data_IF_630400407922
#
_entry.id   IF_630400407922
#
_cell.length_a   1.000
_cell.length_b   1.000
_cell.length_c   1.000
_cell.angle_alpha   90.00
_cell.angle_beta   90.00
_cell.angle_gamma   90.00
#
_symmetry.space_group_name_H-M   'P 1'
#
loop_
_entity.id
_entity.type
_entity.pdbx_description
1 polymer ?
#
# COMPACT_ATOMS: atom_id res chain seq x y z
N UNK A 1 18.29 39.05 3.21
CA UNK A 1 17.31 39.95 2.29
C UNK A 1 17.95 40.47 1.51
N UNK A 2 18.61 41.63 1.27
CA UNK A 2 19.25 42.64 0.22
C UNK A 2 20.03 41.94 -0.60
N UNK A 3 20.54 41.33 -0.63
CA UNK A 3 21.61 40.72 -1.77
C UNK A 3 20.53 39.85 -2.75
N UNK A 4 19.70 38.72 -2.30
CA UNK A 4 19.22 37.99 -2.97
C UNK A 4 18.03 39.34 -4.17
N UNK A 5 17.81 40.19 -3.98
CA UNK A 5 16.89 40.67 -4.91
C UNK A 5 17.98 41.56 -5.60
N UNK A 6 19.05 42.13 -4.71
CA UNK A 6 20.29 42.51 -6.37
C UNK A 6 20.86 41.15 -7.19
N UNK A 7 20.74 40.64 -6.49
CA UNK A 7 21.51 39.14 -7.48
C UNK A 7 20.06 38.92 -8.57
N UNK A 8 18.65 39.66 -8.07
CA UNK A 8 17.93 39.51 -9.51
C UNK A 8 17.47 40.59 -10.00
N UNK A 9 17.76 41.63 -9.58
CA UNK A 9 18.12 42.59 -10.41
C UNK A 9 18.98 42.63 -11.55
N UNK A 10 20.45 41.88 -11.41
CA UNK A 10 21.26 41.45 -12.08
C UNK A 10 21.16 40.34 -13.21
N UNK A 11 20.26 39.53 -12.29
CA UNK A 11 19.69 38.50 -13.38
C UNK A 11 18.23 39.16 -14.66
N UNK A 12 17.85 40.31 -14.50
CA UNK A 12 16.62 40.72 -15.50
C UNK A 12 17.36 41.42 -16.43
N UNK A 13 19.01 41.76 -16.12
CA UNK A 13 19.59 42.57 -17.00
C UNK A 13 19.90 41.66 -18.12
N UNK A 14 19.39 40.37 -17.92
CA UNK A 14 20.14 38.76 -19.29
C UNK A 14 18.58 39.34 -20.40
N UNK A 15 19.21 39.45 -21.56
CA UNK A 15 17.93 39.21 -22.58
C UNK A 15 17.00 38.19 -22.45
N UNK A 16 17.31 36.88 -22.35
CA UNK A 16 17.12 35.50 -22.16
C UNK A 16 17.31 34.95 -20.64
N UNK A 17 16.36 34.46 -19.60
CA UNK A 17 16.56 33.97 -18.64
C UNK A 17 16.02 32.23 -18.81
N UNK A 18 16.84 31.65 -18.82
CA UNK A 18 16.54 29.89 -19.23
C UNK A 18 15.30 29.63 -18.38
N UNK A 19 14.26 29.10 -18.97
CA UNK A 19 13.28 28.76 -18.22
C UNK A 19 14.03 27.85 -17.22
N UNK A 20 14.44 26.85 -16.76
CA UNK A 20 15.51 26.03 -15.90
C UNK A 20 15.66 26.78 -15.04
N UNK A 21 16.48 27.95 -15.08
CA UNK A 21 16.73 28.66 -14.16
C UNK A 21 15.58 29.19 -13.00
N UNK A 22 14.39 29.72 -14.13
CA UNK A 22 13.25 30.24 -13.61
C UNK A 22 12.45 28.69 -12.47
N UNK A 23 12.57 27.57 -13.12
CA UNK A 23 12.10 26.98 -12.74
C UNK A 23 12.43 26.54 -11.21
N UNK A 24 14.14 26.40 -11.41
CA UNK A 24 15.05 26.48 -9.96
C UNK A 24 14.43 27.65 -8.72
N UNK A 25 14.51 28.69 -9.20
CA UNK A 25 14.02 29.74 -8.18
C UNK A 25 12.76 29.40 -7.90
N UNK A 26 11.74 29.01 -8.27
CA UNK A 26 10.22 28.80 -8.27
C UNK A 26 10.67 27.72 -6.88
N UNK A 27 11.34 26.78 -7.58
CA UNK A 27 11.63 25.39 -6.47
C UNK A 27 12.23 25.93 -5.10
N UNK A 28 13.21 26.12 -5.39
CA UNK A 28 13.90 26.22 -4.39
C UNK A 28 14.69 27.67 -3.78
N UNK A 29 14.20 28.94 -3.76
CA UNK A 29 14.68 30.00 -3.57
C UNK A 29 13.33 30.98 -3.60
N UNK A 30 12.54 30.69 -2.16
CA UNK A 30 11.32 31.20 -1.92
C UNK A 30 10.99 32.57 -1.74
N UNK A 31 12.50 33.44 -1.48
CA UNK A 31 12.08 34.48 -1.36
C UNK A 31 11.96 35.41 -3.24
N UNK A 32 12.25 34.63 -4.17
CA UNK A 32 12.38 35.17 -5.52
C UNK A 32 10.86 34.07 -5.75
N UNK A 33 10.43 33.33 -5.22
CA UNK A 33 9.60 32.71 -5.89
C UNK A 33 8.67 33.91 -6.77
N UNK A 34 8.04 34.16 -6.27
CA UNK A 34 6.71 35.47 -7.22
C UNK A 34 7.18 36.13 -8.08
N UNK A 35 8.76 36.58 -7.84
CA UNK A 35 9.46 36.97 -9.36
C UNK A 35 9.72 35.91 -10.58
N UNK A 36 9.90 35.15 -10.19
CA UNK A 36 10.43 34.27 -11.07
C UNK A 36 9.28 33.53 -11.70
N UNK A 37 7.91 33.06 -10.95
CA UNK A 37 6.61 32.96 -11.55
C UNK A 37 6.27 34.04 -12.06
N UNK A 38 6.10 34.97 -12.28
CA UNK A 38 5.40 36.01 -12.77
C UNK A 38 6.49 36.38 -14.12
N UNK A 39 7.57 36.13 -14.46
CA UNK A 39 8.14 36.23 -15.48
C UNK A 39 8.03 35.06 -16.35
N UNK A 40 7.97 33.66 -15.43
CA UNK A 40 7.53 32.63 -16.61
C UNK A 40 6.10 33.02 -16.90
N UNK A 41 5.40 32.93 -16.74
CA UNK A 41 3.64 33.75 -16.82
C UNK A 41 4.12 34.76 -17.98
N UNK A 42 4.61 35.70 -17.71
CA UNK A 42 4.68 36.96 -18.77
C UNK A 42 5.47 36.05 -20.50
N UNK A 43 6.30 35.47 -20.22
CA UNK A 43 6.99 34.67 -21.72
C UNK A 43 5.75 34.65 -22.24
N UNK A 44 5.60 35.44 -23.52
CA UNK A 44 4.10 35.51 -24.59
C UNK A 44 5.13 34.72 -26.10
N UNK A 45 6.47 34.78 -25.93
CA UNK A 45 6.84 33.94 -27.00
C UNK A 45 7.57 32.73 -27.39
N UNK A 46 7.46 31.73 -25.65
CA UNK A 46 7.75 30.68 -25.25
C UNK A 46 6.59 30.22 -24.10
N UNK A 47 5.59 29.88 -24.30
CA UNK A 47 4.06 29.30 -23.44
C UNK A 47 4.76 27.94 -22.90
N UNK A 48 4.64 28.44 -21.14
CA UNK A 48 5.03 27.91 -20.52
C UNK A 48 4.47 26.29 -20.95
N UNK A 49 5.36 25.35 -20.39
CA UNK A 49 5.13 23.83 -20.18
C UNK A 49 4.13 22.96 -19.36
N UNK A 50 3.43 22.07 -19.04
CA UNK A 50 2.45 21.90 -18.22
C UNK A 50 3.28 22.16 -16.82
N UNK A 51 4.85 21.51 -16.87
CA UNK A 51 5.35 20.87 -15.61
C UNK A 51 5.67 22.35 -15.45
N UNK A 52 6.03 23.34 -15.97
CA UNK A 52 6.69 24.94 -15.13
C UNK A 52 5.18 25.14 -14.89
N UNK A 53 4.07 25.04 -15.40
CA UNK A 53 2.50 25.57 -15.00
C UNK A 53 2.10 25.10 -13.08
N UNK A 54 2.37 23.71 -13.18
CA UNK A 54 2.36 22.72 -12.29
C UNK A 54 3.25 23.29 -10.75
N UNK A 55 4.84 23.52 -11.54
CA UNK A 55 5.51 24.01 -10.40
C UNK A 55 4.93 25.30 -9.37
N UNK A 56 4.68 26.39 -10.71
CA UNK A 56 3.74 28.05 -10.25
C UNK A 56 2.55 27.31 -9.35
N UNK A 57 1.77 26.22 -9.35
CA UNK A 57 0.40 25.98 -8.89
C UNK A 57 1.03 25.46 -6.65
N UNK A 58 1.95 24.56 -7.18
CA UNK A 58 2.59 24.24 -6.07
C UNK A 58 3.72 25.06 -5.38
N UNK A 59 4.20 25.66 -5.72
CA UNK A 59 5.27 26.55 -4.86
C UNK A 59 4.96 27.76 -4.58
N UNK A 60 3.88 28.94 -5.76
CA UNK A 60 3.52 30.49 -5.88
C UNK A 60 1.90 30.47 -5.56
N UNK A 61 1.76 30.80 -4.29
CA UNK A 61 0.25 31.07 -3.95
C UNK A 61 -0.10 32.14 -4.48
N UNK A 62 0.35 33.07 -4.60
CA UNK A 62 -0.19 34.36 -5.48
C UNK A 62 -0.73 34.04 -6.65
N UNK A 63 0.10 33.26 -7.09
CA UNK A 63 -0.16 32.81 -9.20
C UNK A 63 -1.23 31.67 -9.27
N UNK A 64 -1.15 31.30 -8.19
CA UNK A 64 -2.35 29.44 -8.41
C UNK A 64 -3.25 29.76 -9.53
N UNK A 65 -3.86 30.76 -9.27
CA UNK A 65 -5.45 30.71 -9.80
C UNK A 65 -5.05 30.76 -11.30
N UNK A 66 -4.06 31.72 -11.93
CA UNK A 66 -3.53 32.06 -13.11
C UNK A 66 -2.88 30.94 -13.68
N UNK A 67 -1.84 30.07 -13.14
CA UNK A 67 -0.80 29.21 -13.61
C UNK A 67 -2.42 28.16 -13.77
N UNK A 68 -3.28 27.79 -13.06
CA UNK A 68 -4.40 26.89 -13.30
C UNK A 68 -5.40 27.01 -14.33
N UNK A 69 -5.64 28.26 -14.79
CA UNK A 69 -6.53 28.56 -15.59
C UNK A 69 -5.29 28.36 -17.11
N UNK A 70 -4.21 29.09 -17.34
CA UNK A 70 -2.95 28.24 -18.23
C UNK A 70 -3.13 26.91 -18.42
N UNK A 71 -3.11 26.17 -17.26
CA UNK A 71 -3.23 24.77 -17.25
C UNK A 71 -4.23 24.27 -17.79
N UNK A 72 -5.32 24.50 -17.45
CA UNK A 72 -6.60 23.82 -18.04
C UNK A 72 -6.90 24.25 -19.72
N UNK A 73 -6.38 25.71 -19.82
CA UNK A 73 -6.42 25.83 -21.31
C UNK A 73 -6.02 24.81 -22.48
N UNK A 74 -4.41 23.95 -21.84
CA UNK A 74 -3.38 22.54 -22.31
C UNK A 74 -4.53 21.27 -22.33
N UNK A 75 -5.23 21.27 -21.41
CA UNK A 75 -6.34 19.98 -20.60
C UNK A 75 -5.19 19.17 -20.31
N UNK A 76 -4.73 19.23 -18.67
CA UNK A 76 -3.64 18.72 -18.02
C UNK A 76 -4.01 16.88 -18.08
N UNK A 77 -2.75 16.08 -17.92
CA UNK A 77 -3.26 14.77 -17.70
C UNK A 77 -4.09 14.64 -16.66
N UNK A 78 -4.35 13.23 -16.22
CA UNK A 78 -4.67 12.95 -14.98
C UNK A 78 -4.05 12.78 -14.33
N UNK A 79 -2.83 12.27 -14.51
CA UNK A 79 -1.05 12.70 -13.39
C UNK A 79 -0.74 13.81 -12.98
N UNK A 80 -1.32 14.88 -14.38
CA UNK A 80 -0.76 16.31 -13.59
C UNK A 80 -1.71 16.80 -12.55
N UNK A 81 -3.29 16.27 -12.69
CA UNK A 81 -4.67 16.47 -11.66
C UNK A 81 -4.22 15.56 -10.58
N UNK A 82 -3.64 14.67 -10.15
CA UNK A 82 -3.31 13.90 -9.30
C UNK A 82 -2.33 14.42 -8.72
N UNK A 83 -1.36 14.98 -9.28
CA UNK A 83 -0.26 15.73 -8.75
C UNK A 83 -0.70 17.08 -7.32
N UNK A 84 -1.58 17.73 -8.27
CA UNK A 84 -1.83 19.16 -7.58
C UNK A 84 -3.37 18.50 -6.60
N UNK A 85 -3.79 17.51 -6.50
CA UNK A 85 -4.73 17.06 -5.83
C UNK A 85 -3.78 16.34 -4.47
N UNK A 86 -2.55 15.88 -4.17
CA UNK A 86 -1.89 15.21 -3.37
C UNK A 86 -1.20 16.31 -3.14
N UNK A 87 -0.61 17.49 -3.53
CA UNK A 87 0.65 18.26 -3.11
C UNK A 87 0.23 19.86 -2.63
N UNK A 88 -1.36 20.05 -3.33
CA UNK A 88 -1.91 21.64 -3.13
C UNK A 88 -2.91 21.41 -2.52
N UNK A 89 -3.30 21.55 -1.25
CA UNK A 89 -4.64 21.55 -0.32
C UNK A 89 -5.23 22.78 -0.75
N UNK A 90 -4.81 23.73 -1.22
CA UNK A 90 -5.59 24.66 -1.51
C UNK A 90 -6.40 24.75 -3.03
N UNK A 91 -6.03 23.88 -3.51
CA UNK A 91 -6.39 23.34 -5.11
C UNK A 91 -6.74 21.94 -4.94
N UNK A 92 -6.76 20.96 -4.18
CA UNK A 92 -6.97 20.02 -3.91
C UNK A 92 -8.63 19.53 -4.42
N UNK A 93 -9.24 20.27 -4.25
CA UNK A 93 -11.00 20.28 -4.30
C UNK A 93 -11.46 20.76 -5.93
N UNK A 94 -10.09 21.91 -6.73
CA UNK A 94 -10.71 21.88 -7.88
C UNK A 94 -10.08 20.94 -8.64
N UNK A 95 -8.88 20.45 -8.74
CA UNK A 95 -7.92 19.49 -9.49
C UNK A 95 -8.92 18.36 -9.20
N UNK A 96 -9.38 17.47 -8.17
CA UNK A 96 -10.56 16.80 -8.09
C UNK A 96 -11.67 16.67 -8.93
N UNK A 97 -12.00 17.96 -9.31
CA UNK A 97 -13.40 18.46 -9.46
C UNK A 97 -13.27 18.20 -11.23
N UNK A 98 -11.89 18.66 -11.32
CA UNK A 98 -11.54 18.67 -13.16
C UNK A 98 -11.10 16.90 -13.39
N UNK A 99 -10.35 16.47 -12.72
CA UNK A 99 -10.02 14.89 -12.59
C UNK A 99 -11.50 13.91 -12.71
N UNK A 100 -12.48 14.52 -12.09
CA UNK A 100 -14.18 13.54 -12.31
C UNK A 100 -14.29 13.74 -13.62
N UNK A 101 -14.39 15.09 -14.01
CA UNK A 101 -14.68 15.19 -15.52
C UNK A 101 -14.16 14.54 -16.82
N UNK A 102 -12.79 14.28 -16.41
CA UNK A 102 -12.12 14.15 -17.61
C UNK A 102 -12.23 12.48 -17.40
N UNK A 103 -12.69 11.77 -16.43
CA UNK A 103 -12.74 10.19 -16.42
C UNK A 103 -11.63 9.64 -15.51
N UNK A 104 -12.23 9.64 -13.89
CA UNK A 104 -10.94 8.99 -13.21
C UNK A 104 -11.32 7.38 -13.43
N UNK A 105 -9.90 6.74 -13.13
CA UNK A 105 -10.19 5.28 -12.96
C UNK A 105 -10.17 4.67 -11.78
N UNK A 106 -9.95 3.56 -11.63
CA UNK A 106 -10.59 3.23 -9.72
C UNK A 106 -8.87 3.14 -9.37
N UNK A 107 -8.13 3.10 -10.22
CA UNK A 107 -6.52 2.97 -9.72
C UNK A 107 -6.16 4.58 -9.20
N UNK A 108 -6.32 5.42 -10.16
CA UNK A 108 -6.34 6.87 -9.35
C UNK A 108 -7.15 7.10 -8.14
N UNK A 109 -8.50 6.82 -8.19
CA UNK A 109 -9.29 6.55 -6.71
C UNK A 109 -8.84 6.07 -5.80
N UNK A 110 -8.23 4.47 -6.23
CA UNK A 110 -7.54 4.27 -5.01
C UNK A 110 -6.72 4.47 -4.53
N UNK A 111 -5.71 5.28 -5.47
CA UNK A 111 -4.69 6.22 -4.41
C UNK A 111 -4.97 7.61 -4.18
N UNK A 112 -5.90 8.20 -3.98
CA UNK A 112 -6.89 9.42 -3.81
C UNK A 112 -7.45 9.02 -2.35
N UNK A 113 -7.54 7.70 -2.07
CA UNK A 113 -8.82 6.91 -0.99
C UNK A 113 -7.24 7.16 -0.28
N UNK A 114 -6.36 6.82 -0.50
CA UNK A 114 -5.30 6.01 -0.01
C UNK A 114 -4.50 7.32 0.78
N UNK A 115 -4.13 8.48 -0.44
CA UNK A 115 -3.03 9.50 0.13
C UNK A 115 -3.95 10.39 0.31
N UNK A 116 -5.30 11.00 -0.04
CA UNK A 116 -5.99 12.40 0.28
C UNK A 116 -7.21 12.13 1.53
N UNK A 117 -6.62 12.32 2.23
CA UNK A 117 -8.26 12.27 3.40
C UNK A 117 -9.21 13.11 3.52
N UNK A 118 -8.83 14.41 2.97
CA UNK A 118 -10.34 15.77 2.19
C UNK A 118 -11.45 14.74 1.50
N UNK A 119 -10.37 14.38 0.95
CA UNK A 119 -10.91 13.32 -0.44
C UNK A 119 -11.79 12.02 -0.42
N UNK A 120 -11.37 11.44 1.04
CA UNK A 120 -11.85 9.81 0.55
C UNK A 120 -13.28 9.48 0.56
N UNK A 121 -13.86 9.70 1.55
CA UNK A 121 -15.29 9.69 1.21
C UNK A 121 -15.69 10.24 0.10
N UNK A 122 -15.41 11.22 -0.45
CA UNK A 122 -16.05 10.79 -2.30
C UNK A 122 -15.18 10.25 -3.05
N UNK A 123 -13.98 9.98 -3.31
CA UNK A 123 -13.29 9.08 -3.86
C UNK A 123 -13.82 7.83 -3.77
N UNK A 124 -14.34 7.25 -2.21
CA UNK A 124 -14.82 5.72 -2.02
C UNK A 124 -15.80 5.65 -2.94
N UNK A 125 -17.37 7.09 -2.57
CA UNK A 125 -18.27 6.67 -3.38
C UNK A 125 -17.87 6.75 -4.89
N UNK A 126 -17.34 7.34 -5.59
CA UNK A 126 -16.90 7.09 -6.94
C UNK A 126 -16.75 6.09 -7.38
N UNK A 127 -15.87 5.34 -6.52
CA UNK A 127 -15.12 3.89 -7.05
C UNK A 127 -16.09 3.05 -6.77
N UNK A 128 -17.03 2.98 -5.67
CA UNK A 128 -18.15 2.16 -5.87
C UNK A 128 -19.15 2.10 -6.50
N UNK A 129 -19.42 3.78 -7.15
CA UNK A 129 -20.10 3.50 -8.70
C UNK A 129 -19.40 3.41 -10.06
N UNK A 130 -17.80 3.09 -10.00
CA UNK A 130 -17.09 2.49 -10.71
C UNK A 130 -17.28 1.14 -11.05
N UNK A 131 -17.42 0.18 -9.50
CA UNK A 131 -17.75 -1.30 -9.27
C UNK A 131 -15.99 -1.43 -9.35
N UNK A 132 -15.61 -1.33 -8.11
CA UNK A 132 -14.36 -1.71 -7.91
C UNK A 132 -13.76 -3.11 -7.94
N UNK A 133 -12.64 -3.99 -8.77
CA UNK A 133 -12.52 -5.09 -8.55
C UNK A 133 -11.96 -5.42 -7.17
N UNK A 134 -11.85 -6.70 -7.05
CA UNK A 134 -10.91 -7.16 -5.80
C UNK A 134 -10.26 -6.91 -4.96
N UNK A 135 -8.83 -6.47 -6.16
CA UNK A 135 -7.55 -5.52 -5.86
C UNK A 135 -7.70 -3.87 -5.15
N UNK A 136 -8.73 -3.60 -5.61
CA UNK A 136 -8.88 -2.62 -5.05
C UNK A 136 -9.33 -2.04 -4.08
N UNK A 137 -10.66 -3.74 -4.10
CA UNK A 137 -10.77 -3.62 -2.43
C UNK A 137 -9.86 -4.06 -1.46
N UNK A 138 -8.91 -5.53 -1.71
CA UNK A 138 -7.87 -5.27 -0.59
C UNK A 138 -6.51 -4.48 -0.40
N UNK A 139 -6.48 -3.06 -1.54
CA UNK A 139 -5.70 -2.41 -1.42
C UNK A 139 -6.41 -1.73 -0.16
N UNK A 140 -7.62 -1.45 -0.29
CA UNK A 140 -8.52 -0.38 0.82
C UNK A 140 -8.52 -0.93 1.99
N UNK A 141 -8.48 -2.51 2.00
CA UNK A 141 -8.43 -3.46 3.15
C UNK A 141 -7.41 -3.31 4.00
N UNK A 142 -6.24 -3.06 3.35
CA UNK A 142 -4.77 -2.96 3.76
C UNK A 142 -4.58 -1.42 4.11
N UNK A 143 -4.43 -0.64 3.62
CA UNK A 143 -4.04 0.57 4.04
C UNK A 143 -4.86 1.86 4.60
N UNK A 144 -6.56 1.72 4.48
CA UNK A 144 -7.06 2.52 5.14
C UNK A 144 -7.93 2.25 5.92
N UNK A 145 -7.59 2.81 7.11
CA UNK A 145 -8.14 1.81 8.61
C UNK A 145 -9.83 2.58 8.62
N UNK A 146 -9.60 3.58 7.99
CA UNK A 146 -11.43 4.57 8.41
C UNK A 146 -12.46 3.47 7.18
N UNK A 147 -11.92 2.71 6.21
CA UNK A 147 -12.82 2.31 5.57
C UNK A 147 -12.86 0.78 5.09
N UNK A 148 -11.71 0.12 6.04
CA UNK A 148 -11.18 -1.26 5.56
C UNK A 148 -12.41 -2.00 6.09
N UNK A 149 -13.42 -1.30 7.50
CA UNK A 149 -14.85 -2.47 7.58
C UNK A 149 -15.54 -3.03 6.17
N UNK A 150 -15.92 -1.36 5.83
CA UNK A 150 -16.99 -1.35 4.63
C UNK A 150 -16.35 -1.88 3.36
N UNK A 151 -15.02 -1.85 2.58
CA UNK A 151 -14.37 -2.54 1.95
C UNK A 151 -14.18 -4.21 1.98
N UNK A 152 -13.88 -4.17 3.30
CA UNK A 152 -14.12 -6.11 4.11
C UNK A 152 -15.46 -6.26 3.63
N UNK A 153 -16.71 -5.80 4.39
CA UNK A 153 -18.14 -6.10 3.79
C UNK A 153 -18.36 -6.52 2.46
N UNK A 154 -18.08 -5.79 1.31
CA UNK A 154 -17.90 -5.72 0.16
C UNK A 154 -17.42 -7.04 -0.62
N UNK A 155 -15.85 -7.49 -0.37
CA UNK A 155 -14.93 -8.10 -0.59
C UNK A 155 -15.59 -9.57 -0.03
N UNK A 156 -15.37 -9.71 1.27
CA UNK A 156 -16.34 -11.01 1.75
C UNK A 156 -17.60 -11.44 1.06
N UNK A 157 -18.47 -10.65 0.59
CA UNK A 157 -20.02 -10.85 0.12
C UNK A 157 -19.15 -11.71 -1.39
N UNK A 158 -18.13 -11.21 -2.32
CA UNK A 158 -17.57 -12.08 -3.42
C UNK A 158 -16.93 -13.51 -3.63
N UNK A 159 -16.87 -13.53 -2.90
CA UNK A 159 -16.28 -15.25 -2.33
C UNK A 159 -15.09 -15.45 -2.46
N UNK A 160 -14.30 -14.42 -1.92
CA UNK A 160 -12.93 -14.64 -2.36
C UNK A 160 -12.09 -15.76 -1.91
N UNK A 161 -10.99 -15.83 -3.02
CA UNK A 161 -9.93 -16.94 -2.75
C UNK A 161 -9.28 -16.97 -1.79
N UNK A 162 -9.11 -18.57 -1.24
CA UNK A 162 -7.87 -18.42 -0.12
C UNK A 162 -6.66 -17.73 -0.38
N UNK A 163 -6.21 -17.54 -1.11
CA UNK A 163 -4.90 -16.25 -1.44
C UNK A 163 -4.80 -15.55 -0.95
N UNK A 164 -5.82 -14.44 -1.52
CA UNK A 164 -6.71 -13.26 -1.56
C UNK A 164 -7.04 -13.09 0.18
N UNK A 165 -7.77 -13.90 0.52
CA UNK A 165 -7.72 -14.33 2.23
C UNK A 165 -6.45 -14.28 2.80
N UNK A 166 -5.66 -15.10 2.57
CA UNK A 166 -4.20 -15.17 2.84
C UNK A 166 -3.82 -13.77 3.00
N UNK A 167 -3.76 -13.46 1.43
CA UNK A 167 -3.17 -11.22 1.98
C UNK A 167 -3.17 -11.22 2.75
N UNK A 168 -4.43 -10.49 3.46
CA UNK A 168 -5.72 -10.25 4.07
C UNK A 168 -5.02 -10.35 5.36
N UNK A 169 -5.05 -11.50 5.92
CA UNK A 169 -4.56 -12.05 6.65
C UNK A 169 -3.19 -12.11 7.73
N UNK A 170 -2.53 -11.93 6.81
CA UNK A 170 -1.34 -11.12 6.42
C UNK A 170 -0.85 -10.50 7.06
N UNK A 171 -1.53 -9.32 6.56
CA UNK A 171 -1.21 -8.20 6.68
C UNK A 171 -2.06 -6.82 7.64
N UNK A 172 -3.72 -7.50 7.83
CA UNK A 172 -4.29 -6.69 8.47
C UNK A 172 -4.58 -6.91 9.79
N UNK A 173 -3.75 -7.09 10.89
CA UNK A 173 -4.63 -7.57 12.36
C UNK A 173 -5.61 -7.41 13.17
N UNK A 174 -6.50 -6.30 12.48
CA UNK A 174 -7.73 -5.93 13.39
C UNK A 174 -9.30 -7.10 12.56
N UNK A 175 -8.99 -7.54 11.43
CA UNK A 175 -9.62 -8.80 10.56
C UNK A 175 -9.39 -9.66 10.67
N UNK A 176 -7.88 -10.43 11.74
CA UNK A 176 -7.50 -11.55 11.72
C UNK A 176 -8.90 -13.02 11.77
N UNK A 177 -9.73 -12.35 13.14
CA UNK A 177 -10.70 -13.46 13.25
C UNK A 177 -11.77 -13.34 12.04
N UNK A 178 -11.95 -12.38 11.62
CA UNK A 178 -13.17 -12.25 10.81
C UNK A 178 -12.76 -12.67 9.04
N UNK A 179 -11.07 -13.02 8.90
CA UNK A 179 -10.62 -13.33 7.55
C UNK A 179 -10.45 -15.02 7.87
N UNK A 180 -10.29 -15.24 8.69
CA UNK A 180 -10.01 -16.46 9.61
C UNK A 180 -11.53 -17.62 9.76
N UNK A 181 -12.35 -16.81 9.58
CA UNK A 181 -13.93 -17.51 10.02
C UNK A 181 -14.24 -17.53 8.36
N UNK A 182 -13.70 -16.48 7.44
CA UNK A 182 -14.12 -16.62 6.20
C UNK A 182 -13.51 -17.89 5.15
N UNK A 183 -12.01 -17.76 5.81
CA UNK A 183 -11.13 -18.49 5.39
C UNK A 183 -11.54 -20.39 5.38
N UNK A 184 -12.28 -20.27 6.98
CA UNK A 184 -12.77 -21.75 6.87
C UNK A 184 -13.82 -22.55 6.29
N UNK A 185 -14.72 -20.97 6.37
CA UNK A 185 -15.92 -21.55 5.91
C UNK A 185 -15.57 -21.72 3.91
N UNK A 186 -14.49 -21.06 3.26
CA UNK A 186 -13.77 -21.79 2.24
C UNK A 186 -13.21 -22.99 2.07
N UNK A 187 -13.40 -23.64 2.64
CA UNK A 187 -12.94 -25.01 3.08
C UNK A 187 -11.50 -25.30 2.34
N UNK A 188 -10.45 -24.55 3.05
CA UNK A 188 -8.75 -24.66 2.58
C UNK A 188 -8.53 -25.82 2.66
N UNK A 189 -7.92 -26.34 1.37
CA UNK A 189 -6.72 -26.98 1.50
C UNK A 189 -6.02 -27.60 2.48
N UNK A 190 -5.88 -29.02 2.55
CA UNK A 190 -4.66 -29.44 3.69
C UNK A 190 -3.04 -28.73 2.89
N UNK A 191 -2.66 -28.50 1.87
CA UNK A 191 -1.95 -27.33 1.73
C UNK A 191 -2.16 -26.04 1.92
N UNK A 192 -2.99 -25.70 1.91
CA UNK A 192 -2.94 -24.14 2.74
C UNK A 192 -3.04 -24.14 3.80
N UNK A 193 -3.89 -25.05 4.45
CA UNK A 193 -3.19 -25.29 5.85
C UNK A 193 -1.89 -25.44 6.60
N UNK A 194 -1.26 -26.37 5.98
CA UNK A 194 0.20 -26.79 5.99
C UNK A 194 1.08 -25.28 6.09
N UNK A 195 0.17 -24.54 5.12
CA UNK A 195 1.77 -23.00 4.77
C UNK A 195 0.76 -22.50 5.93
N UNK A 196 -0.09 -21.99 6.26
CA UNK A 196 -0.80 -21.03 7.48
C UNK A 196 0.72 -21.95 8.63
N UNK A 197 0.47 -23.63 9.00
CA UNK A 197 0.97 -23.86 9.92
C UNK A 197 2.34 -23.38 10.22
N UNK A 198 3.52 -23.46 9.47
CA UNK A 198 4.57 -23.47 9.16
C UNK A 198 4.62 -21.80 9.10
N UNK A 199 4.02 -21.31 8.23
CA UNK A 199 4.66 -19.94 8.38
C UNK A 199 3.78 -18.72 8.97
N UNK A 200 2.11 -19.06 9.34
CA UNK A 200 1.62 -17.55 10.20
C UNK A 200 1.87 -17.90 11.43
N UNK A 201 2.99 -18.07 12.35
CA UNK A 201 2.97 -18.09 13.95
C UNK A 201 1.90 -17.70 14.64
N UNK A 202 0.88 -16.79 14.03
CA UNK A 202 -0.30 -16.04 15.59
C UNK A 202 -1.59 -16.78 14.92
N UNK A 203 -1.37 -17.72 13.63
CA UNK A 203 -2.73 -18.21 13.45
C UNK A 203 -2.36 -19.75 13.28
N UNK A 204 -0.67 -20.35 13.53
CA UNK A 204 -0.62 -21.74 13.82
C UNK A 204 -1.29 -22.55 14.52
N UNK A 205 -1.94 -22.08 15.56
CA UNK A 205 -2.73 -23.12 16.50
C UNK A 205 -4.09 -23.12 16.24
N UNK A 206 -4.78 -22.43 15.57
CA UNK A 206 -5.74 -22.05 14.77
C UNK A 206 -5.95 -23.57 13.42
N UNK A 207 -5.00 -22.86 12.61
CA UNK A 207 -4.94 -23.50 11.27
C UNK A 207 -4.53 -25.37 11.72
N UNK A 208 -3.23 -25.85 12.68
CA UNK A 208 -3.53 -26.63 13.02
C UNK A 208 -4.85 -27.34 13.45
N UNK A 209 -5.57 -27.20 14.23
CA UNK A 209 -6.52 -27.22 14.75
C UNK A 209 -7.76 -28.28 13.16
N UNK A 210 -7.80 -27.36 12.86
CA UNK A 210 -8.47 -27.48 10.94
C UNK A 210 -7.72 -28.69 10.45
N UNK A 211 -6.32 -28.38 10.38
CA UNK A 211 -5.69 -29.47 9.88
C UNK A 211 -5.72 -30.83 10.29
N UNK A 212 -5.85 -30.44 11.59
CA UNK A 212 -6.07 -32.22 11.97
C UNK A 212 -7.55 -33.17 11.87
N UNK A 213 -8.38 -32.36 12.13
CA UNK A 213 -9.74 -32.78 11.16
C UNK A 213 -9.61 -33.56 9.86
N UNK A 214 -8.77 -32.87 8.85
CA UNK A 214 -8.60 -33.69 7.76
C UNK A 214 -7.87 -34.48 7.63
N UNK A 215 -7.52 -35.35 9.08
CA UNK A 215 -6.59 -36.18 9.40
C UNK A 215 -5.14 -36.63 8.92
N UNK A 216 -4.06 -36.48 9.71
CA UNK A 216 -2.31 -36.87 9.02
C UNK A 216 -2.29 -37.64 9.21
N UNK A 217 -1.44 -38.57 8.41
CA UNK A 217 -0.42 -38.97 8.06
C UNK A 217 0.83 -39.21 9.45
N UNK A 218 1.33 -40.29 9.62
CA UNK A 218 2.74 -40.79 9.97
C UNK A 218 3.99 -39.50 9.89
N UNK A 219 3.95 -39.86 8.42
CA UNK A 219 5.18 -38.63 7.94
C UNK A 219 4.74 -37.23 7.98
N UNK A 220 3.35 -36.92 7.87
CA UNK A 220 3.34 -35.57 7.99
C UNK A 220 3.45 -34.68 9.88
N UNK A 221 3.07 -35.75 10.54
CA UNK A 221 3.42 -35.92 12.14
C UNK A 221 4.42 -35.72 12.69
N UNK A 222 5.18 -36.23 11.79
CA UNK A 222 7.08 -36.27 11.91
C UNK A 222 7.37 -34.78 11.43
N UNK A 223 7.03 -34.71 10.04
CA UNK A 223 7.51 -33.24 10.06
C UNK A 223 6.94 -32.03 10.43
N UNK A 224 6.19 -32.33 10.88
CA UNK A 224 6.03 -31.05 12.03
C UNK A 224 6.53 -30.97 13.40
N UNK A 225 6.73 -32.05 13.73
CA UNK A 225 7.20 -32.77 14.94
C UNK A 225 8.94 -32.28 14.73
N UNK A 226 9.31 -32.06 13.52
CA UNK A 226 11.42 -31.94 13.53
C UNK A 226 11.12 -30.45 13.15
N UNK A 227 10.06 -29.68 12.38
CA UNK A 227 9.99 -28.30 11.17
C UNK A 227 9.16 -27.44 12.14
N UNK A 228 8.65 -27.66 12.91
CA UNK A 228 7.71 -26.69 13.78
C UNK A 228 7.30 -27.02 15.20
N UNK A 229 8.36 -26.15 15.79
CA UNK A 229 8.64 -26.49 17.37
C UNK A 229 7.55 -26.03 18.29
N UNK A 230 6.73 -25.01 17.89
CA UNK A 230 5.57 -24.95 18.55
C UNK A 230 4.02 -25.77 18.41
N UNK A 231 4.40 -26.92 17.81
CA UNK A 231 3.41 -27.61 17.45
C UNK A 231 3.91 -29.18 17.48
N UNK A 232 5.32 -29.23 18.04
CA UNK A 232 5.68 -30.38 17.81
C UNK A 232 5.01 -31.63 19.15
N UNK A 233 5.31 -30.86 20.10
CA UNK A 233 4.40 -31.61 21.10
C UNK A 233 2.90 -32.14 20.55
N UNK A 234 1.89 -31.26 20.08
CA UNK A 234 0.93 -31.54 20.05
C UNK A 234 0.46 -32.62 18.44
N UNK A 235 1.94 -32.67 18.08
CA UNK A 235 2.19 -33.59 16.70
C UNK A 235 2.50 -34.95 17.20
N UNK A 236 3.38 -34.65 18.50
CA UNK A 236 3.89 -36.73 19.18
C UNK A 236 2.60 -36.84 19.65
N UNK A 237 1.94 -36.21 20.20
CA UNK A 237 0.07 -36.84 21.03
C UNK A 237 -0.55 -37.39 19.57
N UNK A 238 -0.11 -36.99 18.58
CA UNK A 238 -1.27 -37.82 17.94
C UNK A 238 -0.56 -39.55 16.94
N UNK A 239 0.70 -39.27 17.12
CA UNK A 239 1.28 -40.63 17.03
C UNK A 239 0.53 -41.79 17.71
N UNK A 240 0.27 -42.85 16.93
CA UNK A 240 0.65 -43.99 17.82
C UNK A 240 1.31 -44.98 18.42
N UNK A 241 0.83 -45.04 19.93
CA UNK A 241 1.91 -45.40 20.99
C UNK A 241 1.97 -46.91 20.11
N UNK A 242 3.88 -46.68 20.07
CA UNK A 242 4.38 -48.03 20.10
C UNK A 242 4.35 -48.44 18.00
N UNK A 243 4.32 -47.42 17.64
CA UNK A 243 4.38 -47.19 15.80
C UNK A 243 6.16 -46.80 15.59
N UNK A 244 6.17 -47.84 14.65
CA UNK A 244 7.83 -47.79 14.27
C UNK A 244 8.57 -46.09 14.60
N UNK A 245 7.06 -45.20 13.98
CA UNK A 245 7.79 -43.73 13.80
C UNK A 245 7.76 -43.10 15.33
N UNK A 246 6.70 -43.66 16.20
CA UNK A 246 7.48 -43.05 17.88
C UNK A 246 8.48 -43.83 18.15
N UNK A 247 8.71 -44.84 17.88
CA UNK A 247 10.06 -45.90 18.33
C UNK A 247 11.40 -45.03 17.77
N UNK A 248 11.65 -45.01 16.68
CA UNK A 248 12.12 -43.87 16.04
C UNK A 248 12.36 -42.55 16.60
N UNK A 249 11.32 -41.85 16.84
CA UNK A 249 11.93 -40.40 17.21
C UNK A 249 12.44 -40.71 19.07
N UNK A 250 11.89 -41.50 19.45
CA UNK A 250 12.77 -42.05 21.30
C UNK A 250 13.78 -42.43 20.99
N UNK A 251 14.38 -43.17 19.99
CA UNK A 251 15.72 -43.63 19.97
C UNK A 251 16.47 -42.33 19.36
N UNK A 252 16.18 -41.39 18.58
CA UNK A 252 16.76 -39.68 18.45
C UNK A 252 17.05 -39.24 19.58
N UNK A 253 15.87 -38.99 19.93
CA UNK A 253 16.08 -37.83 21.52
C UNK A 253 17.20 -38.64 22.13
N UNK A 254 17.16 -40.33 22.72
CA UNK A 254 18.39 -40.49 23.35
C UNK A 254 19.44 -40.18 22.50
N UNK A 255 19.97 -40.46 21.68
CA UNK A 255 20.88 -40.45 20.81
C UNK A 255 21.49 -38.59 21.06
N UNK A 256 20.63 -37.88 20.64
CA UNK A 256 21.16 -36.32 20.89
C UNK A 256 21.34 -36.08 22.67
N UNK A 257 20.45 -36.52 23.21
CA UNK A 257 20.98 -36.46 24.68
C UNK A 257 22.33 -37.17 25.23
N UNK A 258 22.86 -38.22 25.13
CA UNK A 258 23.91 -38.60 24.57
C UNK A 258 25.55 -37.99 24.30
N UNK A 259 24.73 -37.63 22.83
CA UNK A 259 25.92 -36.53 22.23
C UNK A 259 26.22 -34.89 23.22
N UNK A 260 25.01 -34.61 23.87
CA UNK A 260 24.96 -33.15 24.52
C UNK A 260 25.94 -33.19 26.06
N UNK A 261 26.52 -34.81 26.16
CA UNK A 261 26.97 -34.85 27.62
C UNK A 261 28.44 -35.03 27.49
N UNK A 262 28.89 -35.56 26.32
CA UNK A 262 30.25 -35.61 25.70
C UNK A 262 30.98 -34.19 25.38
N UNK A 263 30.43 -33.03 25.43
CA UNK A 263 30.82 -31.85 25.05
C UNK A 263 31.39 -31.01 26.43
N UNK A 264 31.07 -31.52 27.22
CA UNK A 264 31.44 -30.70 29.24
C UNK A 264 32.44 -32.03 29.47
N UNK A 265 33.67 -31.78 28.98
CA UNK A 265 35.07 -32.61 29.32
C UNK A 265 35.98 -31.48 29.11
#
# INVERSE_FOLDING_TARGET
>A
MSNLHSLWEQLEQFEQIPYWYLRYIIRYVEPLRDLAGNKLLAFEEQEPSEVLLIDIIEYVEPLRQEAWKKLLDRKPSNTDLLFIVENVDSMGYKAWNQLVKQGVTNDELVQIIVTVESLREEAWKQLLYQTPNDWDLIHIIQYVAPLRKKAWEIFRSRNPSIGELLQIIMYVKPLHQEVWEKLVESSPSRCDLKYIVENMSFLRSEAWSELVKLGLSNDELLYFIENVASISDRAKALLPDGSIESIMLEIKQISLCDLSLQTYD
#
